data_IF_224448488577
#
_entry.id   IF_224448488577
#
_cell.length_a   1.000
_cell.length_b   1.000
_cell.length_c   1.000
_cell.angle_alpha   90.00
_cell.angle_beta   90.00
_cell.angle_gamma   90.00
#
_symmetry.space_group_name_H-M   'P 1'
#
loop_
_entity.id
_entity.type
_entity.pdbx_description
1 polymer ?
#
# COMPACT_ATOMS: atom_id res chain seq x y z
N UNK A 1 19.89 -13.65 20.79
CA UNK A 1 18.97 -14.43 20.67
C UNK A 1 17.40 -13.39 20.45
N UNK A 2 16.89 -12.90 19.34
CA UNK A 2 16.21 -11.71 19.82
C UNK A 2 14.56 -12.45 20.23
N UNK A 3 14.51 -11.31 22.07
CA UNK A 3 13.35 -12.36 22.65
C UNK A 3 12.25 -11.26 22.82
N UNK A 4 11.72 -10.98 22.06
CA UNK A 4 10.70 -9.94 21.63
C UNK A 4 9.38 -11.06 21.86
N UNK A 5 8.65 -11.07 22.91
CA UNK A 5 7.26 -11.58 22.60
C UNK A 5 6.62 -10.76 21.93
N UNK A 6 6.51 -11.81 20.64
CA UNK A 6 5.38 -11.01 19.66
C UNK A 6 4.14 -11.81 19.51
N UNK A 7 3.03 -11.41 19.94
CA UNK A 7 2.19 -11.63 19.96
C UNK A 7 1.26 -12.01 18.63
N UNK A 8 1.93 -11.12 17.48
CA UNK A 8 1.28 -11.01 15.89
C UNK A 8 0.76 -12.05 15.23
N UNK A 9 -0.75 -12.64 14.58
CA UNK A 9 -0.95 -13.62 13.80
C UNK A 9 -1.43 -13.32 12.97
N UNK A 10 -1.14 -14.11 11.62
CA UNK A 10 -1.59 -13.74 10.14
C UNK A 10 -3.26 -13.75 10.51
N UNK A 11 -4.20 -12.93 9.72
CA UNK A 11 -5.57 -13.48 9.81
C UNK A 11 -5.96 -14.97 9.89
N UNK A 12 -6.81 -15.74 10.65
CA UNK A 12 -7.12 -17.04 10.24
C UNK A 12 -8.27 -17.50 9.24
N UNK A 13 -8.69 -15.91 8.97
CA UNK A 13 -9.66 -16.16 7.49
C UNK A 13 -10.04 -15.22 6.71
N UNK A 14 -10.96 -15.01 6.17
CA UNK A 14 -10.63 -14.19 4.71
C UNK A 14 -12.03 -13.53 4.65
N UNK A 15 -12.42 -12.20 5.85
CA UNK A 15 -13.45 -12.03 5.87
C UNK A 15 -14.25 -11.27 4.52
N UNK A 16 -15.73 -11.47 4.18
CA UNK A 16 -16.21 -10.81 2.78
C UNK A 16 -16.59 -9.26 3.21
N UNK A 17 -15.72 -8.59 2.48
CA UNK A 17 -15.23 -6.58 2.75
C UNK A 17 -16.29 -6.06 1.51
N UNK A 18 -17.28 -6.81 0.87
CA UNK A 18 -18.03 -6.65 0.07
C UNK A 18 -19.02 -5.32 0.39
N UNK A 19 -19.43 -5.02 1.51
CA UNK A 19 -20.60 -4.35 1.49
C UNK A 19 -19.60 -2.74 2.55
N UNK A 20 -18.68 -2.74 2.43
CA UNK A 20 -17.53 -1.87 2.96
C UNK A 20 -17.59 -0.94 1.62
N UNK A 21 -17.92 0.92 2.12
CA UNK A 21 -17.61 1.57 0.74
C UNK A 21 -16.27 1.96 0.60
N UNK A 22 -15.58 1.37 1.92
CA UNK A 22 -13.92 2.28 1.78
C UNK A 22 -13.33 0.87 2.21
N UNK A 23 -12.49 0.49 1.54
CA UNK A 23 -11.34 -0.57 1.46
C UNK A 23 -9.53 0.30 1.48
N UNK A 24 -9.32 0.07 2.63
CA UNK A 24 -7.82 0.53 2.35
C UNK A 24 -6.78 -0.67 2.38
N UNK A 25 -5.97 -0.33 0.83
CA UNK A 25 -4.64 -1.42 1.05
C UNK A 25 -3.09 -0.99 1.25
N UNK A 26 -2.38 -2.09 1.38
CA UNK A 26 -0.96 -1.54 1.29
C UNK A 26 -0.36 -2.62 0.71
N UNK A 27 0.87 -2.67 -0.19
CA UNK A 27 1.00 -4.10 -0.59
C UNK A 27 2.46 -3.79 0.16
N UNK A 28 3.42 -5.15 0.69
CA UNK A 28 4.63 -5.07 0.80
C UNK A 28 5.44 -5.87 -0.23
N UNK A 29 6.79 -5.19 -0.33
CA UNK A 29 7.08 -6.05 -1.85
C UNK A 29 8.97 -5.99 -2.06
N UNK A 30 9.16 -7.51 -2.40
CA UNK A 30 10.75 -7.68 -2.82
C UNK A 30 10.96 -6.60 -4.00
N UNK A 31 11.30 -5.22 -3.80
CA UNK A 31 11.64 -4.28 -5.09
C UNK A 31 12.95 -3.86 -5.26
N UNK A 32 14.52 -4.87 -5.17
CA UNK A 32 15.47 -4.65 -4.78
C UNK A 32 16.31 -3.64 -5.56
N UNK A 33 15.88 -3.41 -6.51
CA UNK A 33 16.04 -2.22 -7.59
C UNK A 33 15.38 -0.90 -7.69
N UNK A 34 14.45 -0.62 -6.74
CA UNK A 34 13.41 0.28 -6.82
C UNK A 34 13.95 1.67 -7.09
N UNK A 35 15.09 1.98 -6.45
CA UNK A 35 15.82 2.81 -5.87
C UNK A 35 16.37 3.71 -7.42
N UNK A 36 17.00 2.60 -8.11
CA UNK A 36 18.05 2.54 -9.14
C UNK A 36 17.74 2.61 -10.57
N UNK A 37 16.66 1.60 -10.34
CA UNK A 37 15.83 1.35 -12.12
C UNK A 37 14.10 1.59 -11.74
N UNK A 38 13.51 2.46 -11.16
CA UNK A 38 12.27 2.65 -10.35
C UNK A 38 11.56 0.98 -10.36
N UNK A 39 10.43 1.02 -10.41
CA UNK A 39 9.46 0.02 -9.70
C UNK A 39 9.55 -1.13 -10.71
N UNK A 40 9.49 -2.40 -9.71
CA UNK A 40 10.03 -4.21 -9.86
C UNK A 40 8.83 -4.56 -11.21
N UNK A 41 7.64 -3.80 -10.62
CA UNK A 41 6.01 -4.25 -11.10
C UNK A 41 6.15 -4.25 -12.58
N UNK A 42 6.71 -3.11 -13.04
CA UNK A 42 7.08 -2.89 -14.81
C UNK A 42 7.90 -3.58 -15.45
N UNK A 43 9.51 -3.96 -14.57
CA UNK A 43 10.44 -4.98 -15.33
C UNK A 43 9.81 -6.08 -14.88
N UNK A 44 9.09 -6.66 -14.18
CA UNK A 44 8.84 -7.90 -13.47
C UNK A 44 10.32 -8.62 -12.87
N UNK A 45 10.76 -7.99 -12.13
CA UNK A 45 11.80 -7.83 -11.22
C UNK A 45 11.14 -7.82 -9.91
N UNK A 46 11.26 -8.90 -8.76
CA UNK A 46 10.98 -8.85 -7.48
C UNK A 46 9.72 -9.52 -7.50
N UNK A 47 8.54 -8.76 -6.54
CA UNK A 47 7.13 -9.70 -5.81
C UNK A 47 6.44 -9.13 -4.14
N UNK A 48 5.07 -9.39 -5.43
CA UNK A 48 4.67 -9.33 -3.88
C UNK A 48 5.08 -9.91 -2.47
N UNK A 49 5.33 -9.50 -1.35
CA UNK A 49 5.46 -10.25 -0.21
C UNK A 49 4.41 -10.36 0.46
N UNK A 50 3.50 -9.30 0.77
CA UNK A 50 2.27 -9.59 1.67
C UNK A 50 1.14 -8.36 1.18
N UNK A 51 0.05 -8.43 1.60
CA UNK A 51 -0.61 -7.37 1.37
C UNK A 51 -1.67 -6.99 3.25
N UNK A 52 -1.65 -6.40 3.43
CA UNK A 52 -2.46 -5.20 4.47
C UNK A 52 -4.10 -5.03 3.89
N UNK A 53 -4.98 -5.07 4.68
CA UNK A 53 -6.07 -4.50 4.20
C UNK A 53 -7.15 -3.79 5.13
N UNK A 54 -7.74 -2.83 5.36
CA UNK A 54 -8.05 -2.10 6.17
C UNK A 54 -9.58 -1.52 6.24
N UNK A 55 -10.34 -1.91 7.38
CA UNK A 55 -12.11 -1.49 7.06
C UNK A 55 -12.48 -0.48 8.20
N UNK A 56 -13.16 0.24 8.15
CA UNK A 56 -12.88 0.91 9.13
C UNK A 56 -14.97 1.88 8.92
N UNK A 57 -16.07 1.14 8.91
CA UNK A 57 -17.45 1.96 8.39
C UNK A 57 -18.09 1.03 9.62
N UNK A 58 -19.25 1.73 10.12
CA UNK A 58 -20.44 1.39 10.94
C UNK A 58 -19.88 1.44 12.17
N UNK A 59 -18.99 1.92 12.83
CA UNK A 59 -18.72 1.12 14.25
C UNK A 59 -17.84 -0.53 14.19
N UNK A 60 -18.16 -1.02 12.86
CA UNK A 60 -16.95 -2.25 12.41
C UNK A 60 -15.35 -1.64 11.90
N UNK A 61 -14.77 -2.07 13.04
CA UNK A 61 -13.11 -1.51 12.47
C UNK A 61 -12.31 -2.97 12.36
N UNK A 62 -11.53 -3.24 11.21
CA UNK A 62 -10.47 -4.35 10.99
C UNK A 62 -10.16 -4.16 10.28
N UNK A 63 -8.46 -4.86 10.54
CA UNK A 63 -7.71 -5.05 9.68
C UNK A 63 -6.65 -6.47 9.70
N UNK A 64 -6.06 -6.69 8.55
CA UNK A 64 -5.44 -7.83 8.48
C UNK A 64 -4.24 -7.96 7.54
N UNK A 65 -3.01 -8.60 8.07
CA UNK A 65 -2.09 -8.43 7.13
C UNK A 65 -1.81 -10.14 6.63
N UNK A 66 -2.02 -9.67 5.25
CA UNK A 66 -1.41 -11.69 4.83
C UNK A 66 -0.49 -11.57 4.03
N UNK A 67 1.00 -12.57 4.60
CA UNK A 67 2.02 -12.51 3.88
C UNK A 67 2.03 -13.84 3.15
N UNK A 68 2.96 -13.75 2.07
CA UNK A 68 2.47 -15.07 1.17
C UNK A 68 4.31 -15.07 0.89
N UNK A 69 5.15 -14.37 0.88
CA UNK A 69 6.92 -14.14 0.49
C UNK A 69 7.71 -13.66 1.60
N UNK A 70 7.83 -14.11 3.02
CA UNK A 70 8.64 -13.68 4.02
C UNK A 70 9.66 -14.86 4.05
N UNK A 71 10.33 -14.36 4.53
CA UNK A 71 11.35 -15.90 5.45
C UNK A 71 10.58 -16.88 5.95
N UNK A 72 9.39 -16.56 6.78
CA UNK A 72 8.66 -17.46 7.25
C UNK A 72 6.88 -16.72 7.75
N UNK A 73 6.09 -17.78 8.09
CA UNK A 73 4.63 -17.77 8.38
C UNK A 73 4.06 -17.14 7.52
N UNK A 74 4.12 -17.44 6.25
CA UNK A 74 3.21 -17.33 5.27
C UNK A 74 1.97 -17.79 5.14
N UNK A 75 1.09 -17.39 4.51
CA UNK A 75 -0.13 -18.18 3.85
C UNK A 75 -0.20 -18.50 2.75
N UNK A 76 -1.05 -18.99 2.15
CA UNK A 76 -0.99 -20.02 0.82
C UNK A 76 -0.97 -18.33 -0.16
N UNK A 77 -0.13 -18.76 -0.74
CA UNK A 77 0.24 -17.63 -1.76
C UNK A 77 -1.12 -17.16 -2.84
N UNK A 78 -1.66 -18.27 -3.56
CA UNK A 78 -2.68 -18.63 -4.49
C UNK A 78 -3.74 -18.23 -3.66
N UNK A 79 -4.02 -18.96 -2.38
CA UNK A 79 -5.55 -18.26 -1.79
C UNK A 79 -5.78 -17.27 -1.29
N UNK A 80 -4.57 -15.96 -0.76
CA UNK A 80 -4.35 -14.98 -0.77
C UNK A 80 -4.36 -14.13 -2.02
N UNK A 81 -4.21 -14.12 -2.91
CA UNK A 81 -3.99 -13.80 -3.95
C UNK A 81 -5.68 -13.70 -4.80
N UNK A 82 -6.16 -15.01 -5.00
CA UNK A 82 -7.83 -15.04 -5.14
C UNK A 82 -8.59 -14.00 -4.12
N UNK A 83 -8.27 -13.81 -2.82
CA UNK A 83 -8.99 -13.29 -2.05
C UNK A 83 -9.05 -11.96 -2.71
N UNK A 84 -7.37 -11.37 -2.69
CA UNK A 84 -7.02 -10.26 -3.29
C UNK A 84 -7.95 -9.48 -4.14
N UNK A 85 -8.11 -10.48 -5.72
CA UNK A 85 -8.31 -10.48 -6.47
C UNK A 85 -9.88 -10.01 -6.19
N UNK A 86 -10.77 -10.83 -5.72
CA UNK A 86 -12.03 -10.80 -5.14
C UNK A 86 -12.26 -9.48 -4.33
N UNK A 87 -11.55 -9.35 -3.57
CA UNK A 87 -11.58 -7.46 -3.15
C UNK A 87 -11.40 -6.83 -4.03
N UNK A 88 -10.81 -6.64 -4.96
CA UNK A 88 -10.35 -5.60 -5.85
C UNK A 88 -11.43 -5.95 -7.00
N UNK A 89 -11.85 -6.93 -7.23
CA UNK A 89 -13.39 -6.72 -7.77
C UNK A 89 -14.34 -6.14 -7.86
N UNK A 90 -14.97 -5.99 -6.03
CA UNK A 90 -15.96 -5.05 -5.98
C UNK A 90 -15.56 -3.70 -6.05
N UNK A 91 -17.12 -3.24 -6.29
CA UNK A 91 -17.39 -1.69 -6.98
C UNK A 91 -17.55 -0.87 -5.72
N UNK A 92 -16.73 -0.75 -5.13
CA UNK A 92 -16.12 0.06 -3.60
C UNK A 92 -14.56 0.78 -4.30
N UNK A 93 -14.67 1.79 -2.97
CA UNK A 93 -13.47 2.46 -3.19
C UNK A 93 -12.47 1.87 -2.49
N UNK A 94 -11.22 1.60 -4.22
CA UNK A 94 -9.54 1.25 -2.75
C UNK A 94 -9.09 2.13 -2.44
N UNK A 95 -8.76 2.24 -1.59
CA UNK A 95 -7.41 3.36 -0.70
C UNK A 95 -6.31 2.98 -0.59
N UNK A 96 -5.28 4.04 -1.40
CA UNK A 96 -3.75 3.39 -1.28
C UNK A 96 -3.42 5.04 -0.45
N UNK A 97 -1.75 4.70 -0.42
CA UNK A 97 -0.80 5.79 -0.07
C UNK A 97 0.27 5.58 -1.33
N UNK A 98 0.21 6.29 -2.13
CA UNK A 98 0.89 6.59 -3.19
C UNK A 98 0.67 5.00 -4.31
N UNK A 99 -0.28 5.21 -4.53
CA UNK A 99 -1.41 4.08 -5.54
C UNK A 99 -0.65 3.43 -6.46
N UNK A 100 0.49 4.53 -7.37
CA UNK A 100 1.10 4.19 -8.12
C UNK A 100 2.13 2.67 -8.22
N UNK A 101 2.63 2.80 -6.69
CA UNK A 101 3.29 2.09 -6.63
C UNK A 101 2.20 0.54 -6.47
N UNK A 102 1.29 0.52 -5.24
CA UNK A 102 0.51 -0.81 -4.93
C UNK A 102 -0.31 -1.02 -6.56
N UNK A 103 -1.21 -0.23 -7.24
CA UNK A 103 -1.75 -0.54 -8.43
C UNK A 103 -0.83 -1.64 -9.84
N UNK A 104 0.34 -0.61 -9.59
CA UNK A 104 1.66 -1.47 -10.31
C UNK A 104 1.61 -2.82 -10.27
N UNK A 105 1.76 -3.30 -8.87
CA UNK A 105 2.27 -4.42 -8.80
C UNK A 105 0.92 -5.41 -8.56
N UNK A 106 -0.35 -5.15 -8.58
CA UNK A 106 -1.42 -5.37 -8.58
C UNK A 106 -1.70 -6.03 -10.18
N UNK A 107 -1.47 -4.91 -10.69
CA UNK A 107 -1.52 -5.07 -12.32
C UNK A 107 -0.46 -5.91 -12.80
N UNK A 108 0.60 -6.35 -12.54
CA UNK A 108 1.73 -7.25 -13.18
C UNK A 108 0.92 -8.42 -12.43
N UNK A 109 0.37 -8.70 -11.64
CA UNK A 109 -0.11 -10.03 -11.14
C UNK A 109 -1.08 -10.36 -11.96
N UNK A 110 -1.97 -9.43 -12.46
CA UNK A 110 -3.37 -9.30 -13.41
C UNK A 110 -4.51 -9.17 -12.76
N UNK A 111 -4.31 -8.26 -11.70
CA UNK A 111 -5.20 -8.50 -10.62
C UNK A 111 -5.74 -6.72 -10.55
N UNK A 112 -6.82 -6.44 -11.89
CA UNK A 112 -7.57 -5.67 -12.21
C UNK A 112 -8.47 -5.03 -11.15
N UNK A 113 -8.50 -3.73 -11.19
CA UNK A 113 -9.66 -2.53 -9.50
C UNK A 113 -10.52 -2.62 -10.26
N UNK A 114 -11.69 -2.49 -9.79
CA UNK A 114 -13.11 -2.25 -10.24
C UNK A 114 -13.02 -0.97 -9.15
N UNK A 115 -13.81 -0.35 -9.38
CA UNK A 115 -14.71 0.78 -8.58
C UNK A 115 -13.70 2.33 -8.59
N UNK A 116 -13.75 2.68 -7.81
CA UNK A 116 -12.66 4.12 -7.80
C UNK A 116 -11.16 3.56 -6.70
N UNK A 117 -10.39 4.55 -7.46
CA UNK A 117 -9.24 4.60 -6.65
C UNK A 117 -8.91 6.03 -6.05
N UNK A 118 -8.70 6.22 -4.82
CA UNK A 118 -8.16 7.07 -4.01
C UNK A 118 -6.50 6.99 -3.52
N UNK A 119 -6.21 7.71 -3.90
CA UNK A 119 -4.95 8.39 -3.61
C UNK A 119 -4.25 9.35 -2.21
N UNK A 120 -4.14 9.19 -1.34
CA UNK A 120 -4.29 9.85 0.17
C UNK A 120 -2.81 10.70 -0.38
N UNK A 121 -1.92 10.45 -1.23
CA UNK A 121 -0.91 10.82 -1.34
C UNK A 121 -0.86 12.28 -2.40
N UNK A 122 -1.70 12.19 -3.22
CA UNK A 122 -2.89 12.90 -4.31
C UNK A 122 -3.60 13.81 -3.81
N UNK A 123 -4.37 13.71 -2.76
CA UNK A 123 -5.23 14.40 -1.93
C UNK A 123 -4.25 15.39 -1.03
N UNK A 124 -3.19 14.83 -0.52
CA UNK A 124 -2.35 15.49 -0.07
C UNK A 124 -1.91 16.46 -0.78
N UNK A 125 -1.35 16.90 -2.07
CA UNK A 125 -0.72 17.45 -2.83
C UNK A 125 -1.82 18.57 -3.14
N UNK A 126 -2.91 18.09 -3.09
CA UNK A 126 -4.29 19.22 -3.94
C UNK A 126 -4.83 19.69 -2.68
N UNK A 127 -4.32 19.58 -1.38
CA UNK A 127 -4.89 20.37 0.14
C UNK A 127 -3.70 21.53 0.11
N UNK A 128 -2.68 21.13 -0.14
CA UNK A 128 -1.21 21.75 0.10
C UNK A 128 -0.24 21.20 -0.80
N UNK A 129 -0.02 22.22 -1.68
CA UNK A 129 0.90 22.40 -2.78
C UNK A 129 2.06 22.51 -2.48
N UNK A 130 2.40 23.10 -1.20
CA UNK A 130 3.50 23.50 -0.89
C UNK A 130 4.28 22.89 0.15
N UNK A 131 3.84 21.31 0.51
CA UNK A 131 4.03 20.76 1.03
C UNK A 131 5.54 19.86 0.39
N UNK A 132 6.33 18.94 1.32
CA UNK A 132 7.47 19.30 1.00
C UNK A 132 7.30 17.60 1.13
N UNK A 133 6.88 17.18 2.19
CA UNK A 133 6.86 15.53 2.80
C UNK A 133 5.62 15.10 2.20
N UNK A 134 5.68 14.05 1.63
CA UNK A 134 4.39 13.20 1.50
C UNK A 134 4.23 11.72 1.83
N UNK A 135 5.37 11.25 2.77
CA UNK A 135 5.53 10.23 3.45
C UNK A 135 3.85 10.10 4.31
N UNK A 136 3.65 8.51 4.51
CA UNK A 136 2.25 8.42 5.22
C UNK A 136 2.99 9.23 6.73
N UNK A 137 3.73 8.42 7.21
CA UNK A 137 4.77 8.98 8.76
C UNK A 137 4.24 10.58 8.66
N UNK A 138 4.77 11.36 7.41
CA UNK A 138 4.75 12.46 8.18
C UNK A 138 3.26 13.50 7.71
N UNK A 139 2.49 12.89 7.25
CA UNK A 139 0.86 13.18 6.62
C UNK A 139 0.16 12.52 7.81
N UNK A 140 0.25 11.06 8.86
CA UNK A 140 -0.01 10.81 9.97
C UNK A 140 -0.19 11.76 10.68
N UNK A 141 1.28 12.33 10.68
CA UNK A 141 1.86 13.03 11.99
C UNK A 141 0.86 14.22 12.07
N UNK A 142 1.32 14.84 10.68
CA UNK A 142 0.44 16.45 10.82
C UNK A 142 -1.17 16.52 11.14
N UNK A 143 -2.02 15.11 10.15
CA UNK A 143 -3.49 15.22 10.09
C UNK A 143 -4.15 14.45 11.64
N UNK A 144 -3.12 13.73 11.96
CA UNK A 144 -4.25 12.44 12.93
C UNK A 144 -2.80 12.71 14.20
N UNK A 145 -2.03 13.32 14.52
CA UNK A 145 -1.27 13.67 15.81
C UNK A 145 -0.61 11.86 16.46
N UNK A 146 -0.74 10.80 14.60
CA UNK A 146 -0.19 10.27 15.31
C UNK A 146 1.17 9.60 14.64
N UNK A 147 2.42 9.00 15.43
CA UNK A 147 3.76 8.34 14.85
C UNK A 147 3.20 7.34 14.72
N UNK A 148 3.95 6.28 13.42
CA UNK A 148 3.93 5.04 12.99
C UNK A 148 4.76 4.55 13.91
N UNK A 149 4.57 3.26 14.63
CA UNK A 149 5.57 2.90 16.13
C UNK A 149 6.02 1.66 14.54
N UNK A 150 7.10 1.53 14.70
CA UNK A 150 7.86 0.56 13.98
C UNK A 150 9.16 0.07 14.61
N UNK A 151 9.10 -0.27 16.10
CA UNK A 151 9.74 -0.29 17.22
C UNK A 151 10.28 -1.80 16.73
N UNK A 152 9.18 -2.58 16.52
CA UNK A 152 9.90 -4.47 16.27
C UNK A 152 10.24 -4.45 14.85
N UNK A 153 10.16 -3.73 13.89
CA UNK A 153 10.26 -4.17 12.80
C UNK A 153 11.63 -3.68 12.68
N UNK A 154 12.14 -2.65 13.09
CA UNK A 154 13.90 -1.78 13.06
C UNK A 154 14.46 -3.36 14.12
N UNK A 155 14.51 -3.15 15.12
CA UNK A 155 14.68 -3.86 15.88
C UNK A 155 14.94 -5.45 15.27
N UNK A 156 13.91 -5.93 14.70
CA UNK A 156 14.60 -7.45 14.42
C UNK A 156 15.25 -7.35 13.26
N UNK A 157 14.90 -6.04 12.62
CA UNK A 157 16.10 -6.15 11.16
C UNK A 157 17.24 -6.24 11.68
N UNK A 158 17.48 -5.04 12.55
CA UNK A 158 18.88 -4.67 13.16
C UNK A 158 19.70 -6.00 13.73
N UNK A 159 18.63 -7.00 14.11
CA UNK A 159 19.39 -8.15 14.99
C UNK A 159 19.82 -9.38 13.87
N UNK A 160 19.08 -8.98 12.67
CA UNK A 160 19.03 -9.78 11.38
C UNK A 160 19.95 -9.26 10.42
N UNK A 161 21.27 -8.11 11.13
CA UNK A 161 21.46 -7.91 9.89
C UNK A 161 21.51 -7.34 8.49
N UNK A 162 19.76 -6.78 8.55
CA UNK A 162 19.00 -6.84 7.14
C UNK A 162 18.47 -5.08 6.92
N UNK A 163 18.30 -4.23 5.95
CA UNK A 163 17.30 -2.92 6.06
C UNK A 163 15.91 -3.47 6.08
N UNK A 164 15.23 -2.88 6.71
CA UNK A 164 13.91 -2.83 7.34
C UNK A 164 12.84 -2.69 6.21
N UNK A 165 13.01 -1.73 5.47
CA UNK A 165 12.27 -1.21 4.21
C UNK A 165 12.92 -2.07 3.09
N UNK A 166 13.56 -2.09 2.42
CA UNK A 166 14.31 -2.50 1.28
C UNK A 166 14.00 -4.21 1.42
N UNK A 167 14.13 -4.32 2.43
CA UNK A 167 14.89 -6.13 2.69
C UNK A 167 13.97 -7.09 3.65
N UNK A 168 12.74 -6.14 3.61
CA UNK A 168 11.60 -7.13 5.13
C UNK A 168 11.33 -8.37 4.41
N UNK A 169 11.91 -8.62 3.20
CA UNK A 169 11.27 -10.19 2.65
C UNK A 169 11.97 -11.16 2.94
N UNK A 170 12.90 -10.68 4.01
CA UNK A 170 13.66 -11.54 4.54
C UNK A 170 13.91 -11.88 6.17
N UNK A 171 12.60 -11.03 6.48
CA UNK A 171 12.20 -11.51 7.96
C UNK A 171 10.85 -12.20 8.10
N UNK A 172 10.89 -12.94 8.92
CA UNK A 172 9.69 -13.70 9.43
C UNK A 172 8.12 -12.70 9.08
N UNK A 173 7.18 -13.23 8.98
CA UNK A 173 6.38 -12.38 8.80
C UNK A 173 5.43 -11.82 9.99
N UNK A 174 5.64 -12.40 11.05
CA UNK A 174 4.96 -12.15 12.52
C UNK A 174 5.90 -10.91 13.25
N UNK A 175 7.28 -9.95 12.43
CA UNK A 175 7.67 -9.03 12.70
C UNK A 175 7.16 -7.67 12.05
N UNK A 176 6.40 -8.26 10.60
CA UNK A 176 6.34 -7.41 9.88
C UNK A 176 4.53 -7.21 9.77
N UNK A 177 3.59 -8.17 10.58
CA UNK A 177 2.40 -8.04 10.22
C UNK A 177 1.80 -6.74 11.21
N UNK A 178 2.53 -6.43 12.35
CA UNK A 178 1.76 -5.29 12.82
C UNK A 178 1.84 -3.73 12.37
N UNK A 179 3.18 -4.00 11.89
CA UNK A 179 3.61 -2.42 10.69
C UNK A 179 2.47 -2.31 9.73
N UNK A 180 2.87 -3.63 9.24
CA UNK A 180 1.16 -3.62 7.88
C UNK A 180 0.38 -3.08 7.49
N UNK A 181 -0.38 -4.10 9.07
CA UNK A 181 -2.01 -3.89 9.41
C UNK A 181 -1.74 -2.17 9.43
N UNK A 182 -1.19 -1.59 10.15
CA UNK A 182 -0.81 -0.23 10.81
C UNK A 182 -1.12 1.11 9.55
N UNK A 183 -0.37 0.67 8.91
CA UNK A 183 -0.22 1.51 7.56
C UNK A 183 -1.29 1.01 6.38
N UNK A 184 -2.25 0.28 6.35
CA UNK A 184 -3.74 0.14 5.66
C UNK A 184 -4.37 0.83 6.21
N UNK A 185 -4.18 0.40 8.20
CA UNK A 185 -5.63 1.39 9.00
C UNK A 185 -4.95 2.84 9.04
N UNK A 186 -4.08 3.55 9.09
CA UNK A 186 -3.46 4.59 9.12
C UNK A 186 -3.58 5.35 8.32
N UNK A 187 -3.38 4.80 6.68
CA UNK A 187 -4.66 5.41 5.05
C UNK A 187 -5.46 5.34 5.02
N UNK A 188 -6.88 4.55 5.46
CA UNK A 188 -7.21 5.00 5.88
C UNK A 188 -8.23 6.18 6.54
N UNK A 189 -7.81 5.77 7.92
CA UNK A 189 -7.70 6.92 8.63
C UNK A 189 -7.65 8.28 8.22
N UNK A 190 -5.96 8.63 7.78
CA UNK A 190 -5.82 9.84 7.10
C UNK A 190 -6.97 10.46 6.04
N UNK A 191 -7.65 8.96 5.25
CA UNK A 191 -8.48 9.26 3.75
C UNK A 191 -9.68 10.15 4.48
N UNK A 192 -10.25 9.96 5.25
CA UNK A 192 -11.16 10.31 5.93
C UNK A 192 -11.01 11.58 6.56
N UNK A 193 -9.82 12.25 7.29
CA UNK A 193 -9.17 12.84 7.33
C UNK A 193 -9.28 14.25 6.07
N UNK A 194 -8.29 13.90 5.47
CA UNK A 194 -8.06 14.53 4.06
C UNK A 194 -9.84 14.57 3.13
N UNK A 195 -10.27 13.90 3.23
CA UNK A 195 -11.58 13.94 2.49
C UNK A 195 -12.42 14.97 3.26
N UNK A 196 -12.63 15.24 4.49
CA UNK A 196 -12.86 16.58 4.92
C UNK A 196 -12.18 17.93 4.42
N UNK A 197 -10.54 17.70 4.48
CA UNK A 197 -9.97 19.16 3.58
C UNK A 197 -10.40 19.31 2.22
N UNK A 198 -10.47 17.99 1.42
CA UNK A 198 -11.47 18.37 0.10
C UNK A 198 -12.66 19.17 0.20
N UNK A 199 -13.40 18.46 1.02
CA UNK A 199 -14.49 19.48 0.73
C UNK A 199 -14.20 20.97 1.78
N UNK A 200 -13.91 20.77 2.29
CA UNK A 200 -13.53 22.53 3.34
C UNK A 200 -13.11 23.53 1.91
N UNK A 201 -12.17 22.62 1.47
CA UNK A 201 -11.28 23.37 0.35
C UNK A 201 -12.53 23.81 -1.09
N UNK A 202 -13.39 23.11 -1.39
CA UNK A 202 -14.05 23.00 -2.50
C UNK A 202 -13.21 22.05 -3.75
N UNK A 203 -12.46 21.09 -3.38
CA UNK A 203 -11.10 20.77 -4.46
C UNK A 203 -11.84 19.17 -4.96
N UNK A 204 -12.82 18.81 -5.00
CA UNK A 204 -13.97 17.73 -5.31
C UNK A 204 -13.43 17.70 -7.23
N UNK A 205 -13.54 18.79 -7.56
CA UNK A 205 -13.36 18.64 -9.29
C UNK A 205 -12.22 18.32 -9.55
N UNK A 206 -10.93 18.92 -9.11
CA UNK A 206 -9.45 18.47 -9.32
C UNK A 206 -9.18 16.96 -9.04
N UNK A 207 -9.49 16.82 -7.82
CA UNK A 207 -9.51 15.10 -7.29
C UNK A 207 -10.38 14.48 -8.25
N UNK A 208 -11.56 14.60 -8.34
CA UNK A 208 -12.33 14.00 -9.95
C UNK A 208 -11.10 13.76 -11.30
N UNK A 209 -10.64 14.73 -11.55
CA UNK A 209 -10.17 14.58 -12.44
C UNK A 209 -8.03 14.32 -12.44
N UNK A 210 -7.73 14.25 -11.48
CA UNK A 210 -6.70 13.16 -11.11
C UNK A 210 -7.08 11.66 -11.02
N UNK A 211 -8.50 11.00 -10.13
CA UNK A 211 -8.54 9.87 -9.92
C UNK A 211 -8.88 9.51 -11.55
N UNK A 212 -9.76 9.77 -12.45
CA UNK A 212 -10.10 9.62 -13.43
C UNK A 212 -8.57 9.22 -14.55
N UNK A 213 -7.99 10.28 -14.48
CA UNK A 213 -6.85 10.11 -15.31
C UNK A 213 -5.59 9.25 -14.65
N UNK A 214 -5.67 8.42 -13.37
CA UNK A 214 -4.89 7.55 -12.51
C UNK A 214 -4.82 6.42 -13.23
N UNK A 215 -5.87 5.98 -13.94
CA UNK A 215 -5.79 4.55 -14.70
C UNK A 215 -4.99 4.58 -15.58
N UNK A 216 -5.20 5.59 -16.42
CA UNK A 216 -4.23 6.13 -17.82
C UNK A 216 -2.45 6.28 -17.60
N UNK A 217 -2.21 6.95 -16.85
CA UNK A 217 -1.11 6.94 -16.09
C UNK A 217 -0.07 5.55 -15.56
N UNK A 218 -0.85 4.83 -14.92
CA UNK A 218 -0.49 3.22 -15.20
C UNK A 218 -0.23 2.84 -16.20
N UNK A 219 -1.19 2.98 -17.42
CA UNK A 219 -1.03 1.97 -18.49
C UNK A 219 0.20 2.48 -19.39
N UNK A 220 0.52 4.11 -19.33
CA UNK A 220 1.42 4.60 -19.67
C UNK A 220 2.90 3.66 -18.90
N UNK A 221 3.10 3.73 -18.47
CA UNK A 221 4.09 3.07 -17.45
C UNK A 221 4.52 1.47 -17.45
N UNK A 222 3.39 0.78 -17.86
CA UNK A 222 3.76 -0.34 -18.28
C UNK A 222 3.74 -0.33 -20.01
N UNK A 223 3.31 0.56 -20.80
CA UNK A 223 3.52 0.82 -22.00
C UNK A 223 5.26 1.18 -22.44
N UNK A 224 5.31 2.36 -21.42
CA UNK A 224 6.60 2.93 -21.41
C UNK A 224 6.86 3.47 -23.04
N UNK A 225 7.86 4.14 -22.94
CA UNK A 225 8.54 5.12 -24.18
C UNK A 225 9.58 4.42 -25.03
N UNK A 226 9.08 4.54 -26.64
CA UNK A 226 10.50 4.68 -27.21
C UNK A 226 11.83 5.18 -27.09
N UNK A 227 12.80 4.94 -26.92
CA UNK A 227 14.05 5.74 -26.99
C UNK A 227 14.75 5.21 -28.32
N UNK A 228 15.23 6.04 -28.41
CA UNK A 228 16.51 5.76 -29.85
C UNK A 228 17.45 5.69 -29.45
N UNK A 229 18.30 4.95 -28.74
CA UNK A 229 19.36 4.75 -28.03
C UNK A 229 20.61 4.95 -28.49
N UNK A 230 20.56 5.09 -30.18
CA UNK A 230 22.16 5.35 -31.22
C UNK A 230 21.99 7.16 -30.89
N UNK A 231 20.84 7.79 -30.47
CA UNK A 231 21.03 9.48 -30.68
C UNK A 231 20.77 9.78 -29.19
N UNK A 232 20.96 8.65 -28.20
CA UNK A 232 21.02 9.42 -26.74
C UNK A 232 22.25 9.07 -26.23
N UNK A 233 23.07 8.67 -26.99
CA UNK A 233 24.80 8.34 -27.11
C UNK A 233 25.76 9.43 -27.60
#
# INVERSE_FOLDING_TARGET
MFETQIEWNAPDGFPNLSKFKYIAMDLETKDPSLKSKGSGAIRKEGEIIGIAIAVNEGGFKWRGYYPIAHAAGNLDKKIVLDYVREICAYDNTKIFHNAMYDVSWLKSYGIPIKGKIADTMVMLSLIDENRLWFSLNSATWDYLKISKDEKILNESAAAQGVDPKSEMYKLPAMYVGQYAEADASLTLDLYYKLAQEIERQDLHRVLKLETDLFPCLVDMRFKGVRVDEEKAH
#
